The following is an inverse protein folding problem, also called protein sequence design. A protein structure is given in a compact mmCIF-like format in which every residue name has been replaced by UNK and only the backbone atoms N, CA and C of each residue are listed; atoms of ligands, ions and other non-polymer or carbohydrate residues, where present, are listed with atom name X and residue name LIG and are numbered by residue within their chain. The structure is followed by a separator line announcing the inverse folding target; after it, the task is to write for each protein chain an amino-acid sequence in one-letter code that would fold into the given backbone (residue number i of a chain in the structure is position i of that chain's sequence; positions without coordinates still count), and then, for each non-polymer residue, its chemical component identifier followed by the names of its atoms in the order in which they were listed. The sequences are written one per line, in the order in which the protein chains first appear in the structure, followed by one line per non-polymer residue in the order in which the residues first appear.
data_IF_607802832371
#
_entry.id   IF_607802832371
#
_cell.length_a   1.000
_cell.length_b   1.000
_cell.length_c   1.000
_cell.angle_alpha   90.00
_cell.angle_beta   90.00
_cell.angle_gamma   90.00
#
_symmetry.space_group_name_H-M   'P 1'
#
loop_
_entity.id
_entity.type
_entity.pdbx_description
1 polymer ?
#
# COMPACT_ATOMS: atom_id res chain seq x y z
N UNK A 1 -17.14 -14.72 -1.41
CA UNK A 1 -16.52 -13.16 -2.48
C UNK A 1 -15.15 -14.31 -2.85
N UNK A 2 -14.54 -13.95 -3.91
CA UNK A 2 -13.35 -14.47 -4.19
C UNK A 2 -12.34 -13.16 -3.78
N UNK A 3 -11.69 -13.47 -2.60
CA UNK A 3 -10.58 -12.39 -2.34
C UNK A 3 -9.14 -12.41 -3.29
N UNK A 4 -9.03 -13.33 -3.55
CA UNK A 4 -7.39 -13.55 -4.31
C UNK A 4 -6.69 -12.53 -4.76
N UNK A 5 -7.68 -11.39 -5.46
CA UNK A 5 -7.05 -10.16 -6.13
C UNK A 5 -7.42 -9.34 -5.61
N UNK A 6 -7.89 -9.27 -4.70
CA UNK A 6 -7.80 -8.19 -3.58
C UNK A 6 -6.53 -8.48 -2.75
N UNK A 7 -5.80 -9.13 -2.54
CA UNK A 7 -4.44 -9.35 -1.61
C UNK A 7 -3.60 -8.64 -1.93
N UNK A 8 -2.45 -7.75 -1.29
CA UNK A 8 -1.17 -7.07 -1.75
C UNK A 8 -0.68 -8.17 -0.49
N UNK A 9 -0.14 -9.29 -0.95
CA UNK A 9 0.98 -10.25 0.01
C UNK A 9 2.08 -9.54 0.42
N UNK A 10 2.16 -9.21 1.55
CA UNK A 10 3.30 -8.18 2.06
C UNK A 10 4.23 -8.66 3.02
N UNK A 11 5.66 -8.33 2.87
CA UNK A 11 6.63 -8.64 3.47
C UNK A 11 7.39 -7.39 3.26
N UNK A 12 7.72 -6.42 4.38
CA UNK A 12 8.49 -5.34 4.44
C UNK A 12 9.24 -5.10 5.83
N UNK A 13 9.47 -6.33 6.62
CA UNK A 13 10.39 -6.37 7.80
C UNK A 13 12.16 -6.12 7.18
N UNK A 14 12.62 -5.40 7.99
CA UNK A 14 13.89 -4.85 7.21
C UNK A 14 14.91 -5.87 7.74
N UNK A 15 14.55 -7.18 8.13
CA UNK A 15 15.74 -8.13 8.40
C UNK A 15 14.83 -9.38 7.21
N UNK A 16 14.05 -9.50 6.38
CA UNK A 16 13.87 -9.89 5.47
C UNK A 16 14.73 -11.19 4.69
N UNK A 17 15.09 -12.23 5.07
CA UNK A 17 16.03 -13.09 4.00
C UNK A 17 14.91 -12.80 2.47
N UNK A 18 15.93 -13.35 1.57
CA UNK A 18 15.57 -14.39 0.36
C UNK A 18 15.33 -15.34 0.61
N UNK A 19 15.42 -16.01 1.64
CA UNK A 19 14.33 -17.27 1.60
C UNK A 19 12.89 -16.99 1.82
N UNK A 20 12.90 -15.96 2.75
CA UNK A 20 11.54 -15.23 2.91
C UNK A 20 10.52 -14.74 2.03
N UNK A 21 11.24 -13.81 1.18
CA UNK A 21 10.91 -13.73 -0.31
C UNK A 21 10.46 -14.55 -1.16
N UNK A 22 11.40 -15.54 -1.22
CA UNK A 22 11.14 -16.82 -2.06
C UNK A 22 9.85 -17.16 -2.10
N UNK A 23 9.83 -17.30 -0.67
CA UNK A 23 8.32 -18.08 0.11
C UNK A 23 6.95 -17.38 -0.20
N UNK A 24 7.28 -16.13 0.00
CA UNK A 24 6.52 -14.72 -0.93
C UNK A 24 6.05 -15.20 -1.94
N UNK A 25 6.50 -15.34 -2.79
CA UNK A 25 6.80 -15.44 -4.43
C UNK A 25 5.65 -16.95 -4.93
N UNK A 26 6.26 -17.79 -4.13
CA UNK A 26 5.74 -19.01 -4.47
C UNK A 26 4.55 -18.89 -3.87
N UNK A 27 3.97 -18.23 -2.67
CA UNK A 27 2.66 -18.16 -1.87
C UNK A 27 1.57 -17.55 -2.94
N UNK A 28 2.45 -16.15 -3.62
CA UNK A 28 1.68 -15.51 -4.56
C UNK A 28 1.56 -15.90 -5.90
N UNK A 29 2.31 -16.78 -6.41
CA UNK A 29 2.23 -17.38 -7.79
C UNK A 29 1.01 -18.93 -7.07
N UNK A 30 1.09 -19.51 -6.27
CA UNK A 30 0.08 -20.81 -5.53
C UNK A 30 -1.58 -19.99 -5.67
N UNK A 31 -1.48 -18.92 -4.51
CA UNK A 31 -3.04 -18.75 -4.60
C UNK A 31 -3.40 -17.06 -5.55
N UNK A 32 -2.75 -17.12 -6.62
CA UNK A 32 -2.79 -15.85 -7.63
C UNK A 32 -3.32 -14.34 -7.28
N UNK A 33 -2.85 -14.04 -6.19
CA UNK A 33 -2.73 -12.58 -5.43
C UNK A 33 -2.82 -11.42 -6.96
N UNK A 34 -3.21 -9.83 -5.92
CA UNK A 34 -3.11 -9.18 -7.14
C UNK A 34 -1.47 -8.71 -7.01
N UNK A 35 -1.16 -8.86 -5.91
CA UNK A 35 0.81 -8.41 -5.71
C UNK A 35 1.29 -9.29 -4.85
N UNK A 36 2.47 -8.93 -5.16
CA UNK A 36 3.47 -8.85 -3.84
C UNK A 36 3.86 -7.80 -3.30
N UNK A 37 4.11 -6.99 -1.95
CA UNK A 37 4.97 -5.96 -1.45
C UNK A 37 5.98 -6.31 -0.85
N UNK A 38 6.98 -5.35 -1.72
CA UNK A 38 8.28 -5.55 -0.87
C UNK A 38 9.12 -4.50 -0.67
N UNK A 39 10.24 -4.44 0.00
CA UNK A 39 10.93 -3.33 0.02
C UNK A 39 11.81 -2.81 -1.49
N UNK A 40 12.06 -1.97 -1.32
CA UNK A 40 12.96 -1.76 -2.91
C UNK A 40 14.19 -2.69 -3.33
N UNK A 41 14.80 -3.16 -2.31
CA UNK A 41 16.04 -3.96 -2.58
C UNK A 41 15.85 -5.02 -2.94
N UNK A 42 13.92 -5.81 -2.97
CA UNK A 42 13.77 -6.87 -3.42
C UNK A 42 13.09 -6.78 -5.02
N UNK A 43 12.82 -5.74 -5.42
CA UNK A 43 11.73 -5.51 -6.82
C UNK A 43 12.54 -6.34 -7.58
N UNK A 44 13.74 -6.12 -8.12
CA UNK A 44 14.57 -7.06 -9.12
C UNK A 44 14.14 -8.33 -8.88
N UNK A 45 14.53 -9.09 -7.75
CA UNK A 45 14.47 -10.53 -7.45
C UNK A 45 12.79 -10.87 -7.78
N UNK A 46 12.20 -10.02 -7.08
CA UNK A 46 10.30 -10.54 -7.28
C UNK A 46 9.93 -11.05 -8.64
N UNK A 47 10.19 -9.57 -9.38
CA UNK A 47 10.03 -9.29 -10.55
C UNK A 47 10.59 -10.57 -11.55
N UNK A 48 12.02 -11.18 -11.37
CA UNK A 48 12.85 -12.08 -11.97
C UNK A 48 11.76 -13.49 -11.28
N UNK A 49 11.17 -13.32 -10.48
CA UNK A 49 10.51 -14.54 -9.63
C UNK A 49 8.81 -14.79 -10.13
N UNK A 50 8.18 -13.57 -10.79
CA UNK A 50 6.70 -13.64 -11.18
C UNK A 50 6.92 -13.28 -12.35
N UNK A 51 7.56 -13.64 -13.32
CA UNK A 51 7.88 -13.14 -14.81
C UNK A 51 6.69 -14.05 -15.39
N UNK A 52 6.40 -15.03 -14.99
CA UNK A 52 5.45 -15.81 -15.67
C UNK A 52 3.87 -16.22 -15.45
N UNK A 53 3.53 -14.75 -14.63
CA UNK A 53 2.15 -14.60 -14.07
C UNK A 53 1.81 -13.37 -14.05
N UNK A 54 0.49 -12.89 -13.60
CA UNK A 54 -0.13 -11.72 -13.88
C UNK A 54 -0.03 -10.87 -12.00
N UNK A 55 0.70 -11.42 -11.17
CA UNK A 55 0.50 -10.55 -10.71
C UNK A 55 1.76 -9.37 -9.88
N UNK A 56 1.16 -8.32 -10.17
CA UNK A 56 2.26 -7.67 -9.60
C UNK A 56 3.32 -7.51 -8.37
N UNK A 57 4.05 -6.75 -9.01
CA UNK A 57 5.42 -6.28 -8.46
C UNK A 57 5.12 -4.64 -7.77
N UNK A 58 4.82 -5.01 -6.23
CA UNK A 58 4.51 -3.67 -5.61
C UNK A 58 5.64 -3.49 -4.53
N UNK A 59 6.03 -1.86 -4.39
CA UNK A 59 6.97 -1.75 -3.60
C UNK A 59 7.05 -0.26 -2.86
N UNK A 60 8.06 0.14 -1.92
CA UNK A 60 7.16 1.31 -0.97
C UNK A 60 8.16 2.43 -1.51
N UNK A 61 7.53 3.86 -1.16
CA UNK A 61 8.66 5.27 -1.25
C UNK A 61 8.12 5.30 -0.21
N UNK A 62 9.26 6.52 0.40
CA UNK A 62 9.63 7.29 1.56
C UNK A 62 9.62 6.65 2.58
N UNK A 63 9.63 5.26 2.66
CA UNK A 63 8.75 4.29 3.84
C UNK A 63 9.30 4.25 4.70
N UNK A 64 9.17 3.66 6.15
CA UNK A 64 8.04 4.13 6.60
C UNK A 64 7.22 5.56 6.88
N UNK A 65 7.97 6.36 7.66
CA UNK A 65 8.09 7.66 7.71
C UNK A 65 7.50 8.58 7.11
N UNK A 66 7.60 8.94 5.61
CA UNK A 66 7.08 9.93 4.44
C UNK A 66 7.94 10.83 4.66
N UNK A 67 8.81 11.47 5.74
CA UNK A 67 9.80 12.34 6.18
C UNK A 67 10.75 13.14 5.19
N UNK A 68 11.09 11.95 4.06
CA UNK A 68 12.26 12.70 3.26
C UNK A 68 11.51 13.33 2.31
N UNK A 69 12.09 14.10 1.30
CA UNK A 69 12.21 15.30 0.51
C UNK A 69 11.38 14.77 -0.78
N UNK A 70 10.85 15.48 -1.57
CA UNK A 70 9.70 14.96 -2.63
C UNK A 70 10.63 14.36 -3.75
N UNK A 71 11.96 15.05 -3.98
CA UNK A 71 12.72 14.79 -4.67
C UNK A 71 13.59 13.67 -4.79
N UNK A 72 14.31 13.08 -3.28
CA UNK A 72 14.48 11.43 -2.94
C UNK A 72 13.11 11.14 -3.49
N UNK A 73 12.05 11.02 -3.01
CA UNK A 73 10.94 9.89 -3.15
C UNK A 73 10.59 9.91 -4.58
N UNK A 74 10.27 10.72 -5.53
CA UNK A 74 10.84 10.80 -6.95
C UNK A 74 11.78 10.33 -7.77
N UNK A 75 13.02 10.26 -7.03
CA UNK A 75 14.33 9.30 -7.60
C UNK A 75 13.99 7.90 -6.95
N UNK A 76 13.73 7.71 -5.91
CA UNK A 76 13.12 6.50 -5.30
C UNK A 76 12.22 5.34 -6.07
N UNK A 77 11.20 6.31 -6.42
CA UNK A 77 10.19 5.72 -7.30
C UNK A 77 10.46 5.34 -9.20
N UNK A 78 12.02 6.62 -9.33
CA UNK A 78 12.16 5.93 -10.49
C UNK A 78 13.07 4.82 -10.79
N UNK A 79 14.23 4.37 -9.80
CA UNK A 79 14.65 3.36 -9.53
C UNK A 79 14.29 1.87 -9.86
N UNK A 80 12.70 2.37 -8.43
CA UNK A 80 12.09 0.85 -8.19
C UNK A 80 11.40 0.40 -9.65
N UNK A 81 10.86 1.32 -10.38
CA UNK A 81 10.14 1.26 -11.64
C UNK A 81 11.06 0.20 -12.63
N UNK A 82 12.34 1.35 -12.78
CA UNK A 82 13.41 1.22 -13.93
C UNK A 82 13.98 -0.83 -13.14
N UNK A 83 13.67 -1.25 -12.16
CA UNK A 83 14.13 -2.17 -11.59
C UNK A 83 12.64 -3.45 -11.54
N UNK A 84 11.74 -3.10 -11.90
CA UNK A 84 10.94 -3.41 -12.53
C UNK A 84 9.45 -3.42 -11.16
N UNK A 85 9.15 -2.76 -10.73
CA UNK A 85 7.88 -2.12 -9.81
C UNK A 85 6.59 -2.08 -10.72
N UNK A 86 5.48 -2.21 -10.85
CA UNK A 86 4.47 -2.45 -11.48
C UNK A 86 3.55 -1.18 -10.67
N UNK A 87 4.07 -1.47 -9.40
CA UNK A 87 2.83 -0.31 -8.77
C UNK A 87 4.17 0.28 -7.61
N UNK A 88 3.64 1.80 -6.80
CA UNK A 88 4.22 2.29 -5.58
C UNK A 88 3.01 2.58 -4.64
N UNK A 89 3.80 2.47 -3.20
CA UNK A 89 3.07 2.99 -2.61
C UNK A 89 3.80 3.43 -1.75
N UNK A 90 3.62 5.12 -1.92
CA UNK A 90 3.96 6.01 -1.45
C UNK A 90 3.77 6.43 0.23
N UNK A 91 4.44 6.56 0.88
CA UNK A 91 4.18 7.54 2.36
C UNK A 91 3.89 9.06 2.25
N UNK A 92 3.07 9.86 2.48
CA UNK A 92 2.79 11.64 2.72
C UNK A 92 4.03 11.76 3.73
N UNK A 93 4.32 13.24 3.61
CA UNK A 93 4.49 13.63 4.81
C UNK A 93 3.68 14.23 6.20
N UNK A 94 3.48 13.55 6.67
CA UNK A 94 2.52 13.50 8.21
C UNK A 94 2.95 14.65 8.74
N UNK A 95 4.26 15.53 8.77
CA UNK A 95 4.35 16.49 10.06
C UNK A 95 4.57 17.45 8.56
N UNK A 96 4.18 17.53 7.39
CA UNK A 96 3.53 18.92 6.34
C UNK A 96 2.35 18.89 7.25
N UNK A 97 1.39 17.99 6.52
CA UNK A 97 -0.05 17.54 6.52
C UNK A 97 -0.58 18.64 8.01
N UNK A 98 0.31 17.90 9.23
CA UNK A 98 -0.42 18.64 10.69
C UNK A 98 0.06 19.91 10.81
N UNK A 99 1.38 20.01 9.94
CA UNK A 99 1.61 21.93 10.36
C UNK A 99 0.66 22.65 9.57
N UNK A 100 -0.22 22.05 8.62
CA UNK A 100 -1.22 22.81 7.97
C UNK A 100 -0.69 23.17 5.98
N UNK A 101 0.59 22.63 5.72
CA UNK A 101 1.41 22.92 4.75
C UNK A 101 0.70 21.51 3.47
N UNK A 102 -0.57 21.90 3.54
CA UNK A 102 -1.05 20.93 2.21
C UNK A 102 -0.85 21.24 1.03
N UNK A 103 -0.08 22.62 0.44
CA UNK A 103 0.47 22.89 -0.72
C UNK A 103 2.03 21.93 -0.64
N UNK A 104 2.48 21.48 0.07
CA UNK A 104 3.73 20.50 0.38
C UNK A 104 3.41 19.18 0.11
N UNK A 105 2.12 19.04 0.68
CA UNK A 105 1.63 17.61 0.61
C UNK A 105 0.84 16.91 -0.69
N UNK A 106 0.58 17.53 -1.07
CA UNK A 106 -0.36 17.85 -2.76
C UNK A 106 1.20 17.58 -3.72
N UNK A 107 2.23 18.24 -3.70
CA UNK A 107 3.65 18.73 -4.58
C UNK A 107 4.24 17.31 -4.39
N UNK A 108 4.36 17.05 -2.61
CA UNK A 108 5.16 15.35 -2.78
C UNK A 108 4.71 14.37 -3.68
N UNK A 109 2.87 14.36 -3.89
CA UNK A 109 2.79 13.33 -4.13
C UNK A 109 2.55 13.23 -5.05
N UNK A 110 2.45 14.47 -6.01
CA UNK A 110 2.80 14.79 -7.02
C UNK A 110 3.92 14.64 -8.00
N UNK A 111 5.27 14.73 -7.25
CA UNK A 111 6.41 14.41 -7.99
C UNK A 111 6.88 12.71 -7.73
N UNK A 112 5.71 12.06 -7.10
CA UNK A 112 5.90 10.60 -7.20
C UNK A 112 4.85 10.26 -7.88
N UNK A 113 3.92 10.42 -8.56
CA UNK A 113 2.70 10.66 -9.22
C UNK A 113 3.37 10.42 -10.83
N UNK A 114 4.40 12.39 -11.11
CA UNK A 114 5.02 12.20 -12.41
C UNK A 114 6.18 11.18 -12.50
N UNK A 115 6.66 11.04 -11.34
CA UNK A 115 8.25 9.87 -11.77
C UNK A 115 7.60 8.75 -11.87
N UNK A 116 6.26 8.07 -11.73
CA UNK A 116 5.68 6.77 -12.14
C UNK A 116 5.45 6.52 -13.39
N UNK A 117 5.13 7.68 -14.18
CA UNK A 117 4.89 7.32 -15.76
C UNK A 117 3.10 7.01 -15.25
N UNK A 118 3.34 5.54 -16.55
CA UNK A 118 2.23 4.87 -16.33
C UNK A 118 2.15 3.66 -15.07
N UNK A 119 2.79 3.94 -14.75
CA UNK A 119 2.48 2.88 -13.07
C UNK A 119 2.00 3.08 -11.81
N UNK A 120 0.77 2.48 -11.49
CA UNK A 120 0.05 2.72 -10.47
C UNK A 120 0.42 3.30 -9.14
N UNK A 121 0.29 4.68 -8.68
CA UNK A 121 0.82 4.88 -7.00
C UNK A 121 -0.48 4.97 -6.16
N UNK A 122 -0.52 4.74 -4.90
CA UNK A 122 -1.09 4.73 -3.80
C UNK A 122 -0.30 5.14 -2.43
N UNK A 123 -1.66 6.04 -2.43
CA UNK A 123 -0.75 7.09 -1.35
C UNK A 123 -1.45 6.55 0.61
N UNK A 124 0.07 5.98 0.75
CA UNK A 124 -0.45 5.92 2.34
C UNK A 124 -0.31 7.06 3.49
N UNK A 125 -1.84 7.42 4.28
CA UNK A 125 -1.84 8.72 5.08
C UNK A 125 -1.49 8.36 6.50
N UNK A 126 -0.82 7.11 6.58
CA UNK A 126 -1.14 6.86 8.23
C UNK A 126 -1.74 7.20 8.84
N UNK A 127 -3.59 6.73 8.80
CA UNK A 127 -4.64 7.24 9.14
C UNK A 127 -4.81 7.15 11.18
N UNK A 128 -3.57 6.39 11.69
CA UNK A 128 -3.76 6.28 12.90
C UNK A 128 -2.73 7.39 13.89
N UNK A 129 -2.32 8.48 12.60
CA UNK A 129 -1.64 9.51 12.92
C UNK A 129 -2.78 10.54 12.92
N UNK A 130 -4.02 10.72 12.48
CA UNK A 130 -4.56 11.69 11.82
C UNK A 130 -5.87 11.72 12.64
N UNK A 131 -6.27 12.90 12.59
CA UNK A 131 -7.96 13.43 13.10
C UNK A 131 -8.80 13.15 11.50
N UNK A 132 -9.77 12.79 11.75
CA UNK A 132 -10.87 12.42 10.74
C UNK A 132 -11.00 13.91 9.62
N UNK A 133 -10.58 14.73 10.00
CA UNK A 133 -10.23 15.98 9.28
C UNK A 133 -9.35 15.75 8.34
N UNK A 134 -8.13 15.25 9.40
CA UNK A 134 -6.97 15.52 8.16
C UNK A 134 -6.68 14.38 7.05
N UNK A 135 -7.48 13.18 8.02
CA UNK A 135 -8.07 11.96 6.59
C UNK A 135 -8.25 12.22 5.67
N UNK A 136 -9.52 13.54 5.88
CA UNK A 136 -10.23 13.84 4.49
C UNK A 136 -9.69 14.35 3.62
N UNK A 137 -8.64 15.40 4.10
CA UNK A 137 -7.63 16.58 3.29
C UNK A 137 -6.63 15.66 2.83
N UNK A 138 -5.79 14.88 3.25
CA UNK A 138 -5.08 13.76 2.99
C UNK A 138 -5.72 13.18 1.77
N UNK A 139 -6.88 12.40 1.99
CA UNK A 139 -7.28 11.72 0.45
C UNK A 139 -7.66 12.64 -0.76
N UNK A 140 -8.34 13.48 -0.19
CA UNK A 140 -8.40 14.86 -1.28
C UNK A 140 -7.11 15.64 -2.10
N UNK A 141 -5.92 15.56 -1.13
CA UNK A 141 -4.80 15.89 -1.83
C UNK A 141 -4.17 14.72 -2.71
N UNK A 142 -4.10 13.61 -2.68
CA UNK A 142 -3.93 12.41 -3.33
C UNK A 142 -4.81 12.93 -4.81
N UNK A 143 -6.06 12.79 -4.28
CA UNK A 143 -6.81 12.64 -5.53
C UNK A 143 -6.38 13.59 -6.34
N UNK A 144 -6.31 15.10 -5.81
CA UNK A 144 -5.99 16.34 -6.16
C UNK A 144 -4.52 15.81 -7.11
N UNK A 145 -3.64 15.57 -6.73
CA UNK A 145 -2.43 14.97 -6.86
C UNK A 145 -2.19 13.51 -8.70
N UNK A 146 -3.29 12.75 -8.54
CA UNK A 146 -3.42 12.06 -9.74
C UNK A 146 -3.08 10.99 -9.28
N UNK A 147 -3.25 10.46 -7.86
CA UNK A 147 -2.49 9.14 -7.19
C UNK A 147 -4.34 8.39 -7.72
N UNK A 148 -3.73 6.84 -8.02
CA UNK A 148 -4.73 6.11 -8.21
C UNK A 148 -5.49 5.37 -6.90
N UNK A 149 -4.95 5.22 -5.63
CA UNK A 149 -5.18 4.81 -4.58
C UNK A 149 -4.52 6.38 -3.16
N UNK A 150 -5.81 5.86 -2.45
CA UNK A 150 -5.36 6.01 -1.07
C UNK A 150 -5.41 4.75 -0.28
N UNK A 151 -3.91 4.43 0.58
CA UNK A 151 -3.86 3.39 1.67
C UNK A 151 -3.91 3.88 3.11
N UNK A 152 -4.59 3.00 4.02
CA UNK A 152 -4.62 3.66 5.34
C UNK A 152 -3.80 3.69 6.38
N UNK A 153 -2.41 2.81 5.71
CA UNK A 153 -1.53 2.84 6.66
C UNK A 153 -0.39 2.28 6.62
N UNK A 154 0.63 2.15 7.18
CA UNK A 154 2.44 1.46 7.05
C UNK A 154 2.63 0.46 7.24
N UNK A 155 1.77 0.00 8.56
CA UNK A 155 1.97 -1.40 9.46
C UNK A 155 3.35 -0.98 10.35
N UNK A 156 3.86 0.12 10.32
CA UNK A 156 5.36 0.42 11.35
C UNK A 156 4.72 1.86 12.22
N UNK A 157 3.96 1.83 12.31
CA UNK A 157 2.84 3.15 13.38
C UNK A 157 2.56 2.26 14.75
N UNK A 158 1.37 3.20 15.35
CA UNK A 158 0.59 2.94 16.17
C UNK A 158 -0.91 1.90 16.08
N UNK A 159 -0.85 2.10 15.07
CA UNK A 159 -2.15 1.20 14.22
C UNK A 159 -2.00 0.77 13.26
N UNK A 160 -2.68 -0.18 12.43
CA UNK A 160 -3.39 -0.48 11.08
C UNK A 160 -4.76 -0.01 10.73
N UNK A 161 -5.35 -0.85 9.73
CA UNK A 161 -6.88 -0.32 8.75
C UNK A 161 -7.83 -0.61 10.03
N UNK A 162 -8.96 0.33 9.81
CA UNK A 162 -10.03 0.52 10.61
C UNK A 162 -11.00 0.50 9.93
N UNK A 163 -12.11 -0.51 9.92
CA UNK A 163 -13.73 0.02 9.37
C UNK A 163 -13.76 1.55 9.33
N UNK A 164 -14.08 2.22 9.96
CA UNK A 164 -14.88 3.99 9.99
C UNK A 164 -13.72 4.62 9.33
N UNK A 165 -12.14 4.20 9.14
CA UNK A 165 -10.92 4.89 8.49
C UNK A 165 -11.38 4.15 6.90
N UNK A 166 -11.28 3.16 6.51
CA UNK A 166 -11.93 2.78 5.43
C UNK A 166 -13.25 3.23 4.94
N UNK A 167 -13.93 3.36 5.49
CA UNK A 167 -15.09 3.95 5.19
C UNK A 167 -15.59 5.94 4.83
N UNK A 168 -14.70 5.73 5.83
CA UNK A 168 -13.99 7.45 5.40
C UNK A 168 -13.86 8.05 4.49
N UNK A 169 -12.62 7.15 4.11
CA UNK A 169 -11.72 6.96 2.64
C UNK A 169 -12.41 6.93 1.47
N UNK A 170 -13.50 6.04 1.33
CA UNK A 170 -14.27 5.56 0.57
C UNK A 170 -15.22 6.89 0.17
N UNK A 171 -15.80 7.16 1.04
CA UNK A 171 -16.55 8.13 0.80
C UNK A 171 -15.93 9.78 0.55
N UNK A 172 -14.94 9.87 1.04
CA UNK A 172 -14.02 11.23 0.44
C UNK A 172 -13.61 11.30 -1.13
N UNK A 173 -13.15 9.73 -1.75
CA UNK A 173 -12.76 9.89 -2.68
C UNK A 173 -13.48 9.14 -3.92
N UNK A 174 -14.51 8.77 -3.63
CA UNK A 174 -15.66 8.18 -4.54
C UNK A 174 -15.87 6.88 -5.11
N UNK A 175 -16.20 6.64 -5.55
CA UNK A 175 -16.52 5.12 -6.67
C UNK A 175 -15.34 4.75 -7.41
N UNK A 176 -13.94 5.80 -8.29
CA UNK A 176 -13.33 5.78 -9.35
C UNK A 176 -11.98 5.24 -8.55
N UNK A 177 -11.92 5.94 -7.95
CA UNK A 177 -9.99 5.81 -6.83
C UNK A 177 -10.58 4.39 -5.92
N UNK A 178 -8.77 4.02 -5.92
CA UNK A 178 -8.79 2.73 -5.15
C UNK A 178 -8.79 2.73 -3.91
N UNK A 179 -9.35 2.54 -2.89
CA UNK A 179 -8.93 2.40 -0.99
C UNK A 179 -8.18 0.96 -1.09
N UNK A 180 -6.81 1.29 -0.71
CA UNK A 180 -6.23 -0.24 0.14
C UNK A 180 -6.33 -0.49 1.63
N UNK A 181 -6.68 -1.05 2.31
CA UNK A 181 -6.72 -1.21 3.73
C UNK A 181 -5.25 -1.95 4.13
N UNK A 182 -4.73 -1.70 4.89
CA UNK A 182 -3.53 -2.33 5.26
C UNK A 182 -3.05 -2.36 6.71
N UNK A 183 -2.50 -3.76 7.36
CA UNK A 183 -3.15 -4.54 8.82
C UNK A 183 -4.03 -3.94 9.33
N UNK A 184 -4.36 -4.88 10.32
CA UNK A 184 -5.79 -5.20 10.60
C UNK A 184 -6.56 -6.23 10.03
N UNK A 185 -6.53 -7.09 9.14
CA UNK A 185 -6.83 -8.09 8.44
C UNK A 185 -6.28 -9.32 8.81
N UNK A 186 -6.98 -10.24 9.98
CA UNK A 186 -6.21 -11.48 10.52
C UNK A 186 -6.75 -12.23 10.02
N UNK A 187 -8.07 -12.47 9.11
CA UNK A 187 -9.63 -13.62 9.18
C UNK A 187 -9.90 -13.56 7.48
N UNK A 188 -10.65 -14.08 7.20
CA UNK A 188 -11.46 -14.05 5.81
C UNK A 188 -12.88 -13.03 6.03
N UNK A 189 -13.19 -13.11 7.50
CA UNK A 189 -13.94 -11.95 7.89
C UNK A 189 -14.21 -10.42 8.15
N UNK A 190 -12.62 -10.84 8.28
CA UNK A 190 -11.92 -8.97 8.04
C UNK A 190 -11.78 -8.72 7.07
N UNK A 191 -10.93 -9.48 6.19
CA UNK A 191 -10.87 -9.13 4.57
C UNK A 191 -12.27 -8.70 3.97
N UNK A 192 -13.35 -9.42 4.13
CA UNK A 192 -14.77 -9.39 3.58
C UNK A 192 -15.19 -8.06 4.47
N UNK A 193 -15.25 -7.75 5.53
CA UNK A 193 -15.82 -6.68 6.42
C UNK A 193 -14.93 -5.21 5.83
N UNK A 194 -13.60 -5.38 5.59
CA UNK A 194 -12.78 -4.24 4.96
C UNK A 194 -13.38 -3.62 3.21
N UNK A 195 -13.90 -5.11 2.68
CA UNK A 195 -14.14 -4.92 1.10
C UNK A 195 -15.61 -4.04 1.22
N UNK A 196 -16.72 -4.72 2.18
CA UNK A 196 -17.99 -4.14 1.94
C UNK A 196 -17.83 -2.72 2.51
N UNK A 197 -16.81 -2.07 3.54
CA UNK A 197 -16.29 -1.12 3.57
C UNK A 197 -16.04 -0.18 2.79
N UNK A 198 -15.58 -0.82 1.51
CA UNK A 198 -15.07 -0.23 0.99
C UNK A 198 -13.37 0.00 0.07
N UNK A 199 -13.31 -0.87 0.13
CA UNK A 199 -11.93 -1.43 0.02
C UNK A 199 -11.57 -2.22 -1.21
N UNK A 200 -10.88 -1.79 -2.00
CA UNK A 200 -11.10 -2.56 -3.35
C UNK A 200 -9.47 -3.19 -2.81
N UNK A 201 -8.72 -2.98 -2.25
CA UNK A 201 -7.16 -3.88 -2.14
C UNK A 201 -6.69 -4.02 -0.59
N UNK A 202 -6.16 -5.03 -0.47
CA UNK A 202 -6.15 -5.28 1.46
C UNK A 202 -4.37 -5.63 1.26
N UNK A 203 -3.59 -4.86 1.97
CA UNK A 203 -2.23 -5.52 2.21
C UNK A 203 -2.18 -6.22 3.49
N UNK A 204 -1.61 -7.47 3.54
CA UNK A 204 -1.43 -8.43 5.01
C UNK A 204 0.01 -9.51 4.19
N UNK A 205 0.36 -9.83 5.28
CA UNK A 205 1.19 -11.07 5.21
C UNK A 205 0.80 -12.29 5.57
N UNK A 206 -0.79 -12.31 5.62
CA UNK A 206 -1.24 -13.25 6.30
C UNK A 206 -2.31 -13.82 5.11
N UNK A 207 -2.49 -13.56 3.54
CA UNK A 207 -3.11 -13.57 2.65
C UNK A 207 -3.43 -15.33 2.61
N UNK A 208 -2.25 -15.98 2.94
CA UNK A 208 -2.88 -17.50 2.40
C UNK A 208 -3.57 -18.24 3.75
N UNK A 209 -3.38 -17.60 4.98
CA UNK A 209 -4.11 -18.12 5.94
C UNK A 209 -5.78 -17.36 5.76
N UNK A 210 -5.78 -16.60 5.51
CA UNK A 210 -7.09 -15.55 5.01
C UNK A 210 -7.58 -16.00 4.17
N UNK A 211 -7.51 -16.88 3.07
CA UNK A 211 -8.00 -17.58 2.25
C UNK A 211 -7.74 -18.88 2.63
N UNK A 212 -7.60 -19.88 3.47
CA UNK A 212 -7.80 -20.93 3.77
C UNK A 212 -9.26 -20.78 4.89
N UNK A 213 -9.30 -19.56 5.57
CA UNK A 213 -10.00 -19.23 6.24
C UNK A 213 -9.88 -19.79 7.20
N UNK A 214 -8.10 -19.60 7.82
CA UNK A 214 -7.77 -19.47 9.10
C UNK A 214 -7.85 -18.45 9.85
N UNK A 215 -7.30 -18.20 11.18
CA UNK A 215 -7.21 -17.11 12.08
C UNK A 215 -5.38 -16.97 11.80
N UNK A 216 -5.37 -15.65 11.21
CA UNK A 216 -3.60 -15.41 11.19
C UNK A 216 -2.95 -15.26 12.55
N UNK A 217 -1.93 -15.69 12.99
CA UNK A 217 -0.77 -15.21 13.62
C UNK A 217 -0.29 -14.32 13.81
N UNK A 218 -0.57 -13.11 14.02
CA UNK A 218 0.14 -11.74 14.16
C UNK A 218 -0.01 -10.76 12.94
N UNK A 219 0.35 -9.54 13.38
CA UNK A 219 0.71 -8.66 11.82
C UNK A 219 2.08 -8.16 11.51
N UNK A 220 2.35 -7.38 10.50
CA UNK A 220 3.35 -7.37 9.96
C UNK A 220 4.37 -7.84 10.75
#
# INVERSE_FOLDING_TARGET
MKLNKYIDQTLLKQDATEQQIDRLLSEAREYDFASVCVNPCWVSHAKAGLTDTDVKVCTVVGFPLGATTSAVKAYETKEAIQNGADEIDMVINVGALKSGNAALVESDIRAVVEASGDKLVKVIIEACLLTDEEKVLACQLAQKAGADFVKTSTGFSTGGATLPDVKLMRQTVGPDMGVKAAGGARSYADAVAFVEAGATRIGTSSGVAILKGELADGDY
#
